data_IF_733010195897
#
_entry.id   IF_733010195897
#
_cell.length_a   1.000
_cell.length_b   1.000
_cell.length_c   1.000
_cell.angle_alpha   90.00
_cell.angle_beta   90.00
_cell.angle_gamma   90.00
#
_symmetry.space_group_name_H-M   'P 1'
#
loop_
_entity.id
_entity.type
_entity.pdbx_description
1 polymer ?
#
# COMPACT_ATOMS: atom_id res chain seq x y z
N UNK A 1 -10.54 -11.40 -21.22
CA UNK A 1 -9.20 -11.12 -20.27
C UNK A 1 -9.24 -10.32 -19.25
N UNK A 2 -8.71 -10.11 -18.17
CA UNK A 2 -8.58 -9.64 -17.09
C UNK A 2 -7.24 -9.11 -17.12
N UNK A 3 -7.18 -7.94 -16.79
CA UNK A 3 -6.18 -7.20 -16.32
C UNK A 3 -6.02 -6.03 -15.35
N UNK A 4 -5.54 -6.04 -14.10
CA UNK A 4 -5.48 -5.43 -13.15
C UNK A 4 -4.33 -5.28 -11.90
N UNK A 5 -3.37 -4.09 -12.90
CA UNK A 5 -2.19 -4.13 -12.19
C UNK A 5 -2.12 -2.44 -11.87
N UNK A 6 -1.50 -2.04 -10.73
CA UNK A 6 -1.06 -0.76 -10.18
C UNK A 6 -0.01 -0.18 -9.62
N UNK A 7 0.95 0.48 -10.49
CA UNK A 7 2.36 1.11 -9.97
C UNK A 7 2.17 2.36 -9.41
N UNK A 8 2.02 2.99 -8.35
CA UNK A 8 2.57 4.54 -8.04
C UNK A 8 3.68 4.42 -6.94
N UNK A 9 4.15 5.84 -7.10
CA UNK A 9 4.87 6.32 -6.08
C UNK A 9 4.70 7.38 -5.39
N UNK A 10 4.79 7.72 -3.93
CA UNK A 10 4.05 8.64 -3.24
C UNK A 10 5.07 8.70 -1.77
N UNK A 11 4.55 9.34 -1.30
CA UNK A 11 4.78 10.17 0.23
C UNK A 11 3.53 9.43 0.95
N UNK A 12 4.37 8.48 2.35
CA UNK A 12 3.22 8.22 3.27
C UNK A 12 2.86 9.01 4.16
N UNK A 13 1.56 9.52 4.00
CA UNK A 13 0.86 10.32 4.79
C UNK A 13 0.37 10.15 6.09
N UNK A 14 0.18 8.26 6.18
CA UNK A 14 -0.87 7.99 7.35
C UNK A 14 -0.69 6.55 7.14
N UNK A 15 0.00 6.12 8.76
CA UNK A 15 0.05 4.57 8.57
C UNK A 15 -0.64 4.01 10.12
N UNK A 16 -1.32 2.57 9.65
CA UNK A 16 -2.19 2.28 10.21
C UNK A 16 -1.45 1.17 10.56
N UNK A 17 -1.24 -0.11 11.52
CA UNK A 17 -1.22 -1.25 12.07
C UNK A 17 -2.00 -1.82 12.49
N UNK A 18 -2.44 -2.84 12.29
CA UNK A 18 -3.57 -3.56 13.28
C UNK A 18 -3.64 -5.07 12.99
N UNK A 19 -4.33 -6.28 14.14
CA UNK A 19 -4.49 -7.19 14.24
C UNK A 19 -5.65 -7.63 13.76
N UNK A 20 -5.89 -8.95 12.54
CA UNK A 20 -7.05 -9.50 12.83
C UNK A 20 -7.45 -10.32 13.60
N UNK A 21 -7.94 -11.25 13.66
CA UNK A 21 -9.09 -11.93 15.00
C UNK A 21 -8.23 -13.15 14.69
N UNK A 22 -7.69 -13.62 13.71
CA UNK A 22 -6.73 -14.62 13.11
C UNK A 22 -5.21 -14.05 13.60
N UNK A 23 -4.96 -13.19 14.10
CA UNK A 23 -3.51 -12.77 14.37
C UNK A 23 -2.59 -12.79 13.01
N UNK A 24 -3.29 -11.98 12.13
CA UNK A 24 -2.94 -11.87 10.82
C UNK A 24 -2.70 -9.85 10.68
N UNK A 25 -1.62 -9.73 10.31
CA UNK A 25 -0.94 -8.19 10.50
C UNK A 25 -1.14 -7.56 9.07
N UNK A 26 -2.05 -6.52 9.25
CA UNK A 26 -2.66 -5.79 8.41
C UNK A 26 -1.82 -4.39 8.35
N UNK A 27 -1.40 -3.89 7.31
CA UNK A 27 -0.73 -2.48 7.25
C UNK A 27 -1.83 -1.29 6.52
N UNK A 28 -2.38 -0.81 7.08
CA UNK A 28 -2.98 0.77 6.10
C UNK A 28 -2.00 1.59 5.67
N UNK A 29 -2.47 1.75 4.34
CA UNK A 29 -1.14 3.37 3.93
C UNK A 29 -1.94 4.01 3.49
N UNK A 30 -2.16 5.51 3.95
CA UNK A 30 -2.21 6.51 2.59
C UNK A 30 -1.48 7.24 1.75
N UNK A 31 -0.94 6.97 0.78
CA UNK A 31 -0.10 7.73 0.48
C UNK A 31 -0.70 9.06 -0.31
N UNK A 32 0.28 10.01 -0.51
CA UNK A 32 0.09 11.01 -1.22
C UNK A 32 1.05 11.34 -2.59
N UNK A 33 0.37 11.01 -4.09
CA UNK A 33 0.82 10.95 -5.78
C UNK A 33 0.49 12.41 -6.29
N UNK A 34 1.63 12.66 -6.75
CA UNK A 34 1.83 13.38 -7.55
C UNK A 34 1.81 13.13 -9.27
N UNK A 35 1.21 13.30 -10.01
CA UNK A 35 1.80 13.38 -11.53
C UNK A 35 2.46 14.55 -11.91
N UNK A 36 2.76 16.07 -11.67
CA UNK A 36 3.70 17.21 -11.51
C UNK A 36 3.82 17.95 -10.16
N UNK A 37 4.60 18.70 -10.11
CA UNK A 37 5.19 19.80 -9.32
C UNK A 37 4.05 20.14 -8.88
N UNK A 38 3.10 21.03 -9.56
CA UNK A 38 1.84 22.05 -9.12
C UNK A 38 0.66 21.96 -8.90
N UNK A 39 0.86 20.15 -9.07
CA UNK A 39 -0.73 19.67 -8.64
C UNK A 39 -1.21 19.43 -7.32
N UNK A 40 -2.31 19.16 -6.63
CA UNK A 40 -2.75 18.84 -5.90
C UNK A 40 -2.61 17.09 -5.29
N UNK A 41 -2.34 17.21 -4.47
CA UNK A 41 -1.87 15.59 -4.10
C UNK A 41 -3.19 14.85 -4.03
N UNK A 42 -2.55 13.51 -4.74
CA UNK A 42 -4.16 12.68 -5.02
C UNK A 42 -3.80 11.65 -4.00
N UNK A 43 -4.34 11.26 -2.75
CA UNK A 43 -4.27 10.26 -1.62
C UNK A 43 -4.80 9.05 -2.42
N UNK A 44 -4.01 8.31 -1.87
CA UNK A 44 -4.35 6.88 -2.21
C UNK A 44 -4.52 5.42 -1.09
N UNK A 45 -5.36 4.87 -0.90
CA UNK A 45 -5.29 3.90 -0.02
C UNK A 45 -4.98 2.64 -0.57
N UNK A 46 -3.53 2.20 0.49
CA UNK A 46 -2.93 0.71 -0.05
C UNK A 46 -3.01 -0.04 1.59
N UNK A 47 -3.19 -1.46 1.03
CA UNK A 47 -2.91 -2.26 2.26
C UNK A 47 -2.38 -3.37 2.14
N UNK A 48 -1.30 -4.12 2.85
CA UNK A 48 -0.89 -4.63 3.27
C UNK A 48 -0.91 -6.03 3.73
N UNK A 49 -0.86 -7.03 3.72
CA UNK A 49 -1.20 -8.45 4.58
C UNK A 49 0.00 -9.13 5.02
N UNK A 50 -0.26 -10.06 5.71
CA UNK A 50 0.48 -11.25 6.18
C UNK A 50 1.77 -10.39 6.33
N UNK A 51 2.70 -11.43 5.62
CA UNK A 51 4.62 -10.94 5.85
C UNK A 51 4.99 -9.62 5.04
N UNK A 52 4.14 -9.51 4.18
CA UNK A 52 3.99 -8.30 3.78
C UNK A 52 4.39 -7.13 4.62
N UNK A 53 2.99 -7.44 5.00
CA UNK A 53 2.57 -5.94 5.85
C UNK A 53 3.58 -6.39 7.42
N UNK A 54 4.29 -7.29 7.93
CA UNK A 54 5.26 -7.61 8.67
C UNK A 54 6.06 -6.84 8.42
N UNK A 55 6.94 -6.57 6.75
CA UNK A 55 8.25 -6.41 6.73
C UNK A 55 7.74 -4.16 6.27
N UNK A 56 6.63 -4.50 6.14
CA UNK A 56 6.17 -3.38 5.98
C UNK A 56 6.08 -2.30 7.58
N UNK A 57 5.28 -3.06 8.18
CA UNK A 57 5.09 -2.59 9.86
C UNK A 57 6.90 -1.81 10.46
N UNK A 58 8.05 -2.75 9.72
CA UNK A 58 9.35 -2.57 10.05
C UNK A 58 9.82 -1.71 8.98
N UNK A 59 9.66 -1.20 8.30
CA UNK A 59 10.44 -0.97 7.03
C UNK A 59 9.44 0.71 6.58
N UNK A 60 8.24 0.61 6.49
CA UNK A 60 7.52 1.58 6.76
C UNK A 60 7.17 2.75 7.27
N UNK A 61 8.10 3.80 7.29
CA UNK A 61 7.19 5.23 8.46
C UNK A 61 6.09 6.22 7.75
N UNK A 62 6.23 7.08 8.51
CA UNK A 62 5.38 8.17 8.09
C UNK A 62 6.18 9.24 7.15
N UNK A 63 5.89 9.90 6.44
CA UNK A 63 6.91 10.20 5.49
C UNK A 63 8.40 9.80 4.72
N UNK A 64 8.09 9.08 4.66
CA UNK A 64 9.21 7.66 3.41
C UNK A 64 8.10 7.97 2.39
N UNK A 65 9.44 7.51 1.05
CA UNK A 65 8.73 7.63 0.09
C UNK A 65 8.64 6.29 -0.67
N UNK A 66 7.55 5.60 -1.16
CA UNK A 66 7.31 4.42 -1.06
C UNK A 66 7.02 4.17 -3.01
N UNK A 67 7.51 2.92 -3.62
CA UNK A 67 6.98 2.44 -4.73
C UNK A 67 6.04 1.27 -4.20
N UNK A 68 5.17 1.09 -4.86
CA UNK A 68 3.98 -0.22 -4.37
C UNK A 68 3.23 -0.83 -5.80
N UNK A 69 3.21 -1.85 -6.05
CA UNK A 69 3.15 -2.33 -7.15
C UNK A 69 1.63 -3.33 -6.16
N UNK A 70 0.90 -3.91 -7.02
CA UNK A 70 -0.71 -4.20 -6.43
C UNK A 70 -1.50 -4.39 -7.55
N UNK A 71 -2.75 -4.75 -6.93
CA UNK A 71 -4.11 -4.47 -7.74
C UNK A 71 -4.80 -3.81 -7.58
N UNK A 72 -5.53 -3.21 -7.93
CA UNK A 72 -7.04 -2.17 -7.33
C UNK A 72 -8.03 -3.43 -6.41
N UNK A 73 -8.52 -3.09 -5.84
CA UNK A 73 -9.77 -3.33 -5.31
C UNK A 73 -10.73 -2.76 -4.48
N UNK A 74 -12.12 -3.44 -4.68
CA UNK A 74 -13.03 -2.68 -4.34
C UNK A 74 -13.79 -3.50 -3.01
N UNK A 75 -14.10 -2.69 -2.29
CA UNK A 75 -14.75 -3.59 -0.83
C UNK A 75 -15.98 -2.79 -0.95
N UNK A 76 -17.49 -3.38 -0.48
CA UNK A 76 -18.56 -3.03 -0.84
C UNK A 76 -19.39 -3.83 1.09
N UNK A 77 -19.97 -2.90 1.48
CA UNK A 77 -20.33 -3.28 2.83
C UNK A 77 -21.50 -2.18 3.25
N UNK A 78 -22.25 -2.35 4.53
CA UNK A 78 -23.69 -2.01 4.11
C UNK A 78 -23.28 -1.21 6.26
N UNK A 79 -23.04 -0.23 6.27
CA UNK A 79 -23.07 1.00 7.39
C UNK A 79 -24.34 0.31 8.43
N UNK A 80 -24.53 0.45 9.91
CA UNK A 80 -24.96 0.85 10.36
C UNK A 80 -26.56 1.39 10.47
N UNK A 81 -26.24 2.36 9.02
CA UNK A 81 -28.02 3.00 8.90
C UNK A 81 -28.26 2.59 7.80
N UNK A 82 -27.97 1.12 7.31
CA UNK A 82 -28.42 1.14 6.28
C UNK A 82 -28.11 1.48 4.85
N UNK A 83 -27.09 2.01 4.85
CA UNK A 83 -26.23 2.64 3.62
C UNK A 83 -25.38 1.75 3.03
N UNK A 84 -25.34 1.50 1.97
CA UNK A 84 -23.95 1.23 0.94
C UNK A 84 -23.23 1.56 1.02
N UNK A 85 -21.97 1.15 1.05
CA UNK A 85 -20.84 1.90 1.26
C UNK A 85 -20.01 1.11 0.34
N UNK A 86 -18.76 1.77 -0.34
CA UNK A 86 -17.56 1.05 -1.41
C UNK A 86 -16.33 2.02 -0.80
N UNK A 87 -15.17 1.31 -0.79
CA UNK A 87 -14.11 1.53 -0.54
C UNK A 87 -13.29 1.05 -1.98
N UNK A 88 -12.03 1.76 -2.51
CA UNK A 88 -11.05 1.56 -3.58
C UNK A 88 -9.87 2.14 -2.56
N UNK A 89 -9.20 0.47 -3.08
CA UNK A 89 -8.01 0.25 -2.52
C UNK A 89 -6.98 -0.17 -3.36
N UNK A 90 -5.05 -0.14 -3.23
CA UNK A 90 -4.39 -1.09 -3.74
C UNK A 90 -4.38 -2.02 -2.48
N UNK A 91 -4.54 -3.25 -3.34
CA UNK A 91 -4.22 -4.92 -2.68
C UNK A 91 -2.43 -4.24 -2.67
N UNK A 92 -1.24 -4.63 -2.10
CA UNK A 92 0.01 -4.50 -2.20
C UNK A 92 0.43 -5.85 -2.60
N UNK A 93 1.29 -6.11 -3.76
CA UNK A 93 1.94 -7.52 -3.76
C UNK A 93 3.68 -6.90 -3.67
N UNK A 94 4.14 -6.15 -3.71
CA UNK A 94 4.95 -5.47 -3.42
C UNK A 94 5.45 -3.98 -3.25
N UNK A 95 6.76 -3.65 -2.44
CA UNK A 95 7.32 -2.16 -2.49
C UNK A 95 8.34 -1.87 -2.44
N UNK A 96 8.78 -1.10 -2.77
CA UNK A 96 10.17 -0.47 -2.33
C UNK A 96 10.17 0.78 -1.55
N UNK A 97 11.16 0.92 -0.65
CA UNK A 97 11.23 2.04 0.14
C UNK A 97 12.46 2.60 -0.12
N UNK A 98 12.20 4.02 -0.72
CA UNK A 98 13.33 4.98 -1.56
C UNK A 98 13.93 5.48 -0.19
N UNK A 99 15.13 5.16 0.16
CA UNK A 99 15.89 6.43 0.76
C UNK A 99 16.82 7.32 0.11
N UNK A 100 15.87 8.30 -0.06
CA UNK A 100 16.20 9.68 -1.00
C UNK A 100 17.76 10.41 -0.32
N UNK A 101 17.81 10.00 1.21
CA UNK A 101 18.64 10.92 1.79
C UNK A 101 20.62 10.10 1.68
N UNK A 102 20.67 9.14 1.10
CA UNK A 102 21.28 8.20 0.19
C UNK A 102 21.82 7.70 -0.51
N UNK A 103 21.14 8.82 -1.34
CA UNK A 103 21.55 8.84 -2.94
C UNK A 103 21.31 7.46 -3.61
N UNK A 104 20.33 6.70 -3.43
CA UNK A 104 19.87 5.20 -3.88
C UNK A 104 20.10 4.20 -2.98
N UNK A 105 21.26 4.90 -2.05
CA UNK A 105 21.87 3.44 -1.28
C UNK A 105 20.54 2.58 -0.50
N UNK A 106 19.71 3.33 0.31
CA UNK A 106 18.61 2.62 0.75
C UNK A 106 17.58 1.73 0.30
N UNK A 107 17.47 1.50 -1.00
CA UNK A 107 16.28 1.20 -1.63
C UNK A 107 16.18 -0.74 -1.43
N UNK A 108 15.04 -0.96 -1.08
CA UNK A 108 15.12 -2.07 -0.55
C UNK A 108 13.49 -2.59 -1.12
N UNK A 109 14.11 -3.66 -2.24
CA UNK A 109 11.95 -3.90 -2.86
C UNK A 109 11.44 -5.29 -1.84
N UNK A 110 10.79 -5.05 -1.79
CA UNK A 110 9.67 -6.78 -0.17
C UNK A 110 8.90 -7.18 -1.57
N UNK A 111 8.14 -8.23 -1.89
CA UNK A 111 7.58 -9.21 -2.74
C UNK A 111 6.56 -9.55 -1.85
N UNK A 112 5.47 -10.16 -2.09
CA UNK A 112 4.64 -10.88 -1.20
C UNK A 112 5.43 -12.35 -1.62
N UNK A 113 4.70 -13.39 -0.55
CA UNK A 113 4.72 -14.26 -0.91
C UNK A 113 4.05 -15.04 -2.31
N UNK A 114 3.30 -14.64 -2.32
CA UNK A 114 1.70 -15.20 -3.21
C UNK A 114 2.64 -14.90 -5.04
N UNK A 115 2.95 -13.51 -5.04
CA UNK A 115 4.03 -13.49 -6.65
C UNK A 115 5.00 -14.06 -6.53
N UNK A 116 5.88 -14.29 -5.39
CA UNK A 116 6.82 -15.80 -5.86
C UNK A 116 6.87 -16.79 -6.32
N UNK A 117 5.54 -17.12 -5.63
CA UNK A 117 5.17 -18.46 -6.16
C UNK A 117 4.71 -18.84 -7.78
N UNK A 118 4.23 -17.35 -8.32
CA UNK A 118 3.79 -17.74 -9.25
C UNK A 118 5.40 -17.76 -10.39
N UNK A 119 6.31 -17.57 -9.80
CA UNK A 119 7.67 -17.28 -10.61
C UNK A 119 8.15 -19.05 -10.72
#
# INVERSE_FOLDING_TARGET
MFFNRVIIAGRVIAKETRQTSNNNLVVNLRLGVKEEKNVPLTHVDVVLWGKLAEQGDKKIEKDSVLVVEGVLRQDRWVNKEGEKRTKLYIKANKFCVLDMNRGGQGEETVESEEEKKEE
#
